data_IF_776209613994
#
_entry.id   IF_776209613994
#
_cell.length_a   1.000
_cell.length_b   1.000
_cell.length_c   1.000
_cell.angle_alpha   90.00
_cell.angle_beta   90.00
_cell.angle_gamma   90.00
#
_symmetry.space_group_name_H-M   'P 1'
#
loop_
_entity.id
_entity.type
_entity.pdbx_description
1 polymer ?
#
# COMPACT_ATOMS: atom_id res chain seq x y z
N UNK A 1 38.54 -8.82 -7.15
CA UNK A 1 38.26 -10.43 -7.49
C UNK A 1 37.04 -10.89 -6.93
N UNK A 2 36.47 -10.25 -5.56
CA UNK A 2 35.16 -10.78 -4.88
C UNK A 2 34.11 -10.17 -5.60
N UNK A 3 34.38 -8.75 -5.75
CA UNK A 3 33.22 -8.14 -6.43
C UNK A 3 32.37 -8.29 -7.62
N UNK A 4 33.43 -8.76 -8.95
CA UNK A 4 33.66 -9.11 -9.90
C UNK A 4 33.13 -10.43 -10.07
N UNK A 5 33.24 -11.75 -9.53
CA UNK A 5 32.71 -12.64 -8.92
C UNK A 5 31.07 -12.39 -8.82
N UNK A 6 30.81 -11.63 -7.64
CA UNK A 6 29.49 -11.40 -6.87
C UNK A 6 28.99 -10.96 -7.77
N UNK A 7 29.35 -10.01 -9.14
CA UNK A 7 28.31 -9.20 -10.34
C UNK A 7 28.39 -10.54 -11.17
N UNK A 8 29.09 -11.15 -11.37
CA UNK A 8 28.71 -12.43 -12.51
C UNK A 8 27.53 -13.20 -12.29
N UNK A 9 27.40 -14.00 -10.91
CA UNK A 9 27.05 -14.51 -10.45
C UNK A 9 25.74 -13.73 -10.15
N UNK A 10 25.44 -12.86 -9.86
CA UNK A 10 24.38 -11.13 -10.41
C UNK A 10 24.08 -11.49 -11.52
N UNK A 11 24.52 -10.88 -12.82
CA UNK A 11 24.01 -10.71 -14.44
C UNK A 11 23.73 -12.30 -14.19
N UNK A 12 24.00 -13.98 -14.10
CA UNK A 12 23.79 -14.68 -14.32
C UNK A 12 22.76 -15.35 -13.96
N UNK A 13 22.51 -15.08 -12.53
CA UNK A 13 21.14 -15.10 -12.13
C UNK A 13 19.72 -14.19 -12.09
N UNK A 14 19.95 -12.73 -12.68
CA UNK A 14 18.93 -12.17 -13.76
C UNK A 14 18.95 -12.53 -14.74
N UNK A 15 19.82 -13.36 -15.72
CA UNK A 15 19.76 -13.64 -17.16
C UNK A 15 18.98 -14.93 -16.97
N UNK A 16 19.11 -15.87 -16.29
CA UNK A 16 18.42 -16.74 -15.40
C UNK A 16 17.02 -16.72 -15.11
N UNK A 17 16.45 -15.89 -14.54
CA UNK A 17 15.15 -15.64 -14.47
C UNK A 17 15.21 -14.48 -14.26
N UNK A 18 14.96 -13.86 -16.00
CA UNK A 18 14.58 -12.62 -16.67
C UNK A 18 12.80 -12.90 -16.83
N UNK A 19 12.31 -11.72 -16.94
CA UNK A 19 10.49 -11.50 -16.86
C UNK A 19 9.94 -12.59 -17.62
N UNK A 20 10.66 -13.10 -19.04
CA UNK A 20 9.48 -13.84 -19.84
C UNK A 20 9.65 -15.60 -19.31
N UNK A 21 11.20 -15.71 -18.19
CA UNK A 21 11.37 -16.85 -17.71
C UNK A 21 10.64 -16.77 -16.24
N UNK A 22 10.46 -15.96 -15.51
CA UNK A 22 9.25 -15.95 -14.47
C UNK A 22 8.15 -16.18 -15.07
N UNK A 23 7.64 -15.07 -15.66
CA UNK A 23 5.80 -15.46 -16.37
C UNK A 23 5.80 -16.30 -16.45
N UNK A 24 6.76 -17.14 -17.54
CA UNK A 24 6.81 -18.69 -18.25
C UNK A 24 6.81 -19.67 -16.83
N UNK A 25 7.57 -19.64 -16.12
CA UNK A 25 7.61 -20.25 -14.42
C UNK A 25 5.95 -20.51 -14.39
N UNK A 26 5.70 -18.75 -13.67
CA UNK A 26 4.46 -18.27 -12.87
C UNK A 26 3.21 -19.10 -13.68
N UNK A 27 3.19 -19.65 -14.94
CA UNK A 27 2.48 -19.57 -16.31
C UNK A 27 2.30 -21.21 -15.93
N UNK A 28 2.94 -21.84 -16.00
CA UNK A 28 3.19 -23.34 -16.42
C UNK A 28 2.28 -24.39 -15.28
N UNK A 29 3.16 -24.10 -14.41
CA UNK A 29 2.87 -24.56 -13.11
C UNK A 29 1.36 -24.18 -11.90
N UNK A 30 0.57 -24.85 -12.69
CA UNK A 30 -0.85 -24.21 -12.56
C UNK A 30 -0.93 -24.61 -10.72
N UNK A 31 -0.21 -25.28 -10.20
CA UNK A 31 -0.43 -26.23 -8.49
C UNK A 31 0.47 -26.85 -7.73
N UNK A 32 1.77 -26.60 -8.07
CA UNK A 32 2.85 -26.70 -7.24
C UNK A 32 3.70 -26.03 -6.71
N UNK A 33 4.27 -25.84 -5.56
CA UNK A 33 5.56 -25.01 -4.96
C UNK A 33 6.33 -24.67 -5.89
N UNK A 34 6.41 -23.38 -5.84
CA UNK A 34 7.73 -23.20 -6.84
C UNK A 34 8.69 -22.33 -5.80
N UNK A 35 9.27 -23.63 -5.66
CA UNK A 35 10.52 -23.05 -4.52
C UNK A 35 11.89 -22.44 -4.94
N UNK A 36 12.01 -22.59 -6.60
CA UNK A 36 12.68 -21.41 -7.26
C UNK A 36 12.49 -20.19 -6.61
N UNK A 37 11.56 -19.93 -7.03
CA UNK A 37 10.95 -18.35 -7.41
C UNK A 37 10.97 -17.75 -6.34
N UNK A 38 10.15 -19.07 -4.92
CA UNK A 38 10.46 -18.32 -3.56
C UNK A 38 11.84 -17.94 -3.08
N UNK A 39 13.04 -19.07 -3.34
CA UNK A 39 14.15 -18.67 -3.16
C UNK A 39 14.62 -17.52 -3.72
N UNK A 40 14.32 -17.44 -4.80
CA UNK A 40 14.77 -15.66 -5.58
C UNK A 40 14.18 -14.70 -5.23
N UNK A 41 13.25 -14.81 -4.81
CA UNK A 41 12.17 -13.67 -3.77
C UNK A 41 13.35 -13.24 -2.29
N UNK A 42 13.39 -14.34 -1.85
CA UNK A 42 14.40 -14.41 -1.06
C UNK A 42 15.48 -13.60 -1.08
N UNK A 43 15.65 -14.60 -2.03
CA UNK A 43 17.24 -13.76 -2.72
C UNK A 43 17.43 -12.11 -2.77
N UNK A 44 16.52 -12.04 -3.58
CA UNK A 44 15.91 -10.41 -4.20
C UNK A 44 16.05 -9.84 -2.94
N UNK A 45 15.18 -10.06 -1.92
CA UNK A 45 15.04 -9.38 -0.56
C UNK A 45 16.32 -9.17 0.26
N UNK A 46 17.00 -10.33 0.43
CA UNK A 46 18.35 -10.05 0.94
C UNK A 46 19.05 -9.11 0.32
N UNK A 47 19.34 -9.04 -1.17
CA UNK A 47 20.09 -8.14 -1.92
C UNK A 47 19.42 -6.59 -2.17
N UNK A 48 18.41 -6.46 -1.38
CA UNK A 48 17.47 -4.95 -1.08
C UNK A 48 17.69 -4.85 0.61
N UNK A 49 18.73 -5.25 0.83
CA UNK A 49 18.43 -5.17 2.71
C UNK A 49 19.98 -5.10 2.59
N UNK A 50 20.69 -5.00 1.91
CA UNK A 50 21.92 -4.69 2.18
C UNK A 50 22.27 -3.57 2.95
N UNK A 51 22.74 -3.45 3.70
CA UNK A 51 22.93 -1.60 4.44
C UNK A 51 24.07 -1.02 3.79
N UNK A 52 23.46 0.15 3.11
CA UNK A 52 24.82 1.05 2.41
C UNK A 52 24.34 1.38 1.23
N UNK A 53 23.50 1.56 0.38
CA UNK A 53 23.11 1.64 -0.97
C UNK A 53 24.64 0.88 -1.60
N UNK A 54 24.74 0.00 -2.01
CA UNK A 54 26.00 -0.81 -2.27
C UNK A 54 25.70 -0.57 -3.82
N UNK A 55 26.96 0.09 -4.62
CA UNK A 55 26.53 0.30 -6.15
C UNK A 55 25.86 -0.81 -7.02
N UNK A 56 26.12 -2.22 -6.32
CA UNK A 56 25.80 -3.53 -7.06
C UNK A 56 24.01 -3.09 -6.70
N UNK A 57 23.85 -3.07 -5.32
CA UNK A 57 22.36 -2.94 -5.04
C UNK A 57 21.24 -1.83 -6.14
N UNK A 58 22.32 -0.80 -6.25
CA UNK A 58 21.80 0.64 -7.28
C UNK A 58 21.99 -0.16 -8.32
N UNK A 59 22.51 -0.73 -9.27
CA UNK A 59 22.95 -0.87 -10.94
C UNK A 59 21.73 -2.16 -11.02
N UNK A 60 21.09 -3.24 -10.07
CA UNK A 60 20.16 -4.06 -10.02
C UNK A 60 18.69 -3.49 -9.53
N UNK A 61 18.40 -2.39 -9.01
CA UNK A 61 17.44 -2.03 -8.23
C UNK A 61 16.72 -1.48 -9.49
N UNK A 62 16.53 -1.10 -10.72
CA UNK A 62 15.67 -0.73 -11.83
C UNK A 62 14.92 -2.19 -11.89
N UNK A 63 15.85 -3.40 -12.48
CA UNK A 63 15.66 -4.72 -12.84
C UNK A 63 14.65 -4.85 -12.23
N UNK A 64 15.01 -5.25 -10.53
CA UNK A 64 14.29 -5.55 -9.35
C UNK A 64 12.84 -5.62 -9.37
N UNK A 65 12.68 -3.79 -9.31
CA UNK A 65 11.68 -2.90 -9.49
C UNK A 65 10.62 -3.34 -10.91
N UNK A 66 11.30 -3.17 -11.99
CA UNK A 66 10.84 -3.37 -13.34
C UNK A 66 9.92 -5.24 -13.28
N UNK A 67 10.61 -6.07 -12.86
CA UNK A 67 10.21 -7.34 -12.21
C UNK A 67 9.12 -7.50 -11.12
N UNK A 68 9.32 -6.92 -10.07
CA UNK A 68 8.37 -6.69 -9.35
C UNK A 68 6.79 -6.44 -9.91
N UNK A 69 6.91 -5.50 -10.97
CA UNK A 69 5.52 -4.48 -11.71
C UNK A 69 5.66 -5.20 -12.56
N UNK A 70 6.18 -5.93 -13.31
CA UNK A 70 6.15 -6.13 -14.43
C UNK A 70 5.57 -7.99 -14.80
N UNK A 71 6.29 -8.87 -13.87
CA UNK A 71 6.32 -9.98 -13.96
C UNK A 71 5.45 -10.62 -12.56
N UNK A 72 5.73 -10.01 -11.48
CA UNK A 72 5.23 -10.79 -10.34
C UNK A 72 3.53 -10.32 -10.24
N UNK A 73 3.80 -8.89 -10.23
CA UNK A 73 2.32 -8.38 -9.82
C UNK A 73 0.87 -8.85 -10.52
N UNK A 74 1.60 -8.97 -12.29
CA UNK A 74 0.42 -9.82 -12.38
C UNK A 74 0.03 -11.29 -11.85
N UNK A 75 1.15 -11.65 -12.17
CA UNK A 75 1.32 -13.41 -11.69
C UNK A 75 0.38 -13.50 -10.04
N UNK A 76 0.28 -12.60 -8.95
CA UNK A 76 -0.15 -12.58 -8.07
C UNK A 76 -1.69 -12.30 -7.87
N UNK A 77 -1.98 -11.14 -8.60
CA UNK A 77 -3.73 -11.18 -8.99
C UNK A 77 -4.43 -12.45 -9.70
N UNK A 78 -3.40 -12.81 -10.58
CA UNK A 78 -4.18 -14.45 -10.89
C UNK A 78 -4.29 -15.40 -10.06
N UNK A 79 -4.01 -14.81 -8.49
CA UNK A 79 -3.76 -16.32 -7.60
C UNK A 79 -3.09 -17.08 -7.92
N UNK A 80 -1.64 -16.70 -7.53
CA UNK A 80 -0.08 -17.16 -7.14
C UNK A 80 -0.46 -17.99 -5.72
N UNK A 81 0.37 -18.85 -5.80
CA UNK A 81 0.84 -19.69 -4.28
C UNK A 81 0.78 -18.76 -2.99
N UNK A 82 0.65 -18.71 -1.76
CA UNK A 82 0.46 -18.25 -0.85
C UNK A 82 2.41 -17.52 -0.49
N UNK A 83 3.21 -18.64 -0.64
CA UNK A 83 4.55 -18.35 -0.40
C UNK A 83 4.82 -17.21 -1.00
N UNK A 84 4.49 -17.72 -2.15
CA UNK A 84 5.24 -16.44 -3.57
C UNK A 84 4.61 -14.76 -2.90
N UNK A 85 3.42 -14.96 -2.97
CA UNK A 85 2.37 -13.72 -2.23
C UNK A 85 3.03 -13.18 -1.29
N UNK A 86 3.29 -14.32 -0.03
CA UNK A 86 4.16 -13.44 1.35
C UNK A 86 5.37 -13.26 0.74
N UNK A 87 6.14 -13.52 -0.06
CA UNK A 87 7.58 -13.04 0.23
C UNK A 87 8.00 -12.03 -1.14
N UNK A 88 6.93 -12.24 -2.34
CA UNK A 88 6.93 -10.88 -2.75
C UNK A 88 6.23 -9.75 -1.44
N UNK A 89 5.34 -9.28 -1.33
CA UNK A 89 5.36 -8.55 -0.05
C UNK A 89 6.69 -7.90 0.97
N UNK A 90 7.09 -8.82 1.13
CA UNK A 90 7.93 -8.84 1.89
C UNK A 90 9.26 -8.16 1.19
N UNK A 91 9.57 -8.18 -0.24
CA UNK A 91 10.36 -7.58 -0.86
C UNK A 91 9.84 -6.44 -1.20
N UNK A 92 8.74 -6.07 -1.69
CA UNK A 92 8.09 -5.05 -2.08
C UNK A 92 8.25 -3.96 -0.49
N UNK A 93 8.00 -4.10 0.33
CA UNK A 93 8.19 -3.01 1.82
C UNK A 93 9.86 -3.55 1.71
N UNK A 94 10.63 -4.10 2.02
CA UNK A 94 11.93 -3.82 1.90
C UNK A 94 12.82 -3.04 1.00
N UNK A 95 12.14 -2.85 -0.65
CA UNK A 95 12.15 -1.83 -1.58
C UNK A 95 12.09 -0.53 -0.99
N UNK A 96 11.01 -0.75 -0.79
CA UNK A 96 10.47 1.00 -0.35
C UNK A 96 11.22 1.60 1.17
N UNK A 97 10.98 0.40 1.77
CA UNK A 97 11.64 0.94 3.39
C UNK A 97 13.52 1.35 3.22
N UNK A 98 14.21 0.49 2.57
CA UNK A 98 15.66 0.84 2.34
C UNK A 98 16.25 0.95 1.14
N UNK A 99 15.36 1.51 0.15
CA UNK A 99 15.29 2.71 -0.74
C UNK A 99 15.29 3.11 -1.45
N UNK A 100 14.33 4.00 0.05
CA UNK A 100 13.73 5.40 -0.53
C UNK A 100 13.96 6.11 -0.47
N UNK A 101 15.39 6.53 -1.14
CA UNK A 101 16.09 7.81 -1.58
C UNK A 101 16.58 7.43 -3.07
N UNK A 102 15.57 6.32 -3.28
CA UNK A 102 15.59 5.91 -5.23
C UNK A 102 14.39 6.63 -5.36
N UNK A 103 13.32 6.52 -4.32
CA UNK A 103 11.67 7.00 -4.73
C UNK A 103 12.25 8.81 -4.52
N UNK A 104 12.61 9.12 -3.40
CA UNK A 104 12.20 10.68 -3.13
C UNK A 104 14.17 11.12 -2.34
N UNK A 105 14.23 11.66 -3.55
CA UNK A 105 16.09 12.14 -3.62
C UNK A 105 15.77 13.27 -2.12
N UNK A 106 16.52 13.35 -1.17
CA UNK A 106 16.03 14.07 0.20
C UNK A 106 17.09 15.45 -0.32
N UNK A 107 16.48 16.12 -1.06
CA UNK A 107 17.32 17.48 -1.38
C UNK A 107 16.90 18.47 0.14
N UNK A 108 17.59 18.86 1.05
CA UNK A 108 17.68 19.57 1.93
C UNK A 108 16.88 21.40 1.00
N UNK A 109 17.16 21.58 0.35
CA UNK A 109 17.17 22.47 -0.32
C UNK A 109 15.45 22.85 -0.77
N UNK A 110 15.25 21.88 -1.20
CA UNK A 110 13.86 21.50 -2.01
C UNK A 110 12.86 22.47 -0.82
N UNK A 111 13.14 21.77 0.29
CA UNK A 111 12.77 22.03 1.75
C UNK A 111 12.53 23.68 2.22
N UNK A 112 13.52 24.18 1.49
CA UNK A 112 13.98 25.42 2.25
C UNK A 112 13.68 26.67 0.98
N UNK A 113 13.53 26.14 -0.02
CA UNK A 113 12.85 27.15 -1.02
C UNK A 113 11.48 26.30 -1.41
N UNK A 114 10.95 26.19 -0.87
CA UNK A 114 9.53 26.14 -0.59
C UNK A 114 8.82 24.84 -2.34
N UNK A 115 10.27 24.52 -2.71
CA UNK A 115 9.74 23.61 -4.09
C UNK A 115 9.05 22.47 -4.01
N UNK A 116 8.33 21.86 -5.17
CA UNK A 116 7.59 20.54 -4.80
C UNK A 116 7.99 19.46 -4.80
N UNK A 117 8.24 18.77 -4.17
CA UNK A 117 8.90 17.48 -3.39
C UNK A 117 8.99 16.67 -4.75
N UNK A 118 9.92 16.77 -5.51
CA UNK A 118 10.42 15.53 -6.97
C UNK A 118 10.10 14.27 -6.40
N UNK A 119 10.22 13.67 -6.93
CA UNK A 119 9.39 12.41 -7.08
C UNK A 119 10.27 11.45 -8.03
N UNK A 120 11.49 10.98 -7.85
CA UNK A 120 11.87 10.07 -9.29
C UNK A 120 11.30 8.86 -9.29
N UNK A 121 11.61 7.79 -10.81
CA UNK A 121 10.35 7.05 -10.55
C UNK A 121 9.00 6.82 -9.91
N UNK A 122 8.18 8.28 -9.94
CA UNK A 122 6.49 8.00 -9.69
C UNK A 122 6.10 6.43 -9.75
N UNK A 123 6.18 6.76 -11.54
CA UNK A 123 5.21 5.33 -11.76
C UNK A 123 5.44 4.00 -11.28
N UNK A 124 7.01 4.54 -10.93
CA UNK A 124 7.39 2.84 -10.57
C UNK A 124 7.11 2.68 -9.12
N UNK A 125 6.68 4.09 -8.13
CA UNK A 125 6.66 3.79 -7.12
C UNK A 125 4.98 3.73 -6.95
N UNK A 126 3.81 4.14 -7.63
CA UNK A 126 2.88 3.80 -7.46
C UNK A 126 2.50 2.70 -7.80
N UNK A 127 2.96 2.08 -8.72
CA UNK A 127 2.49 0.12 -9.12
C UNK A 127 3.02 -0.26 -7.90
N UNK A 128 4.08 -0.35 -7.23
CA UNK A 128 4.37 -0.88 -6.11
C UNK A 128 3.77 -0.86 -4.89
N UNK A 129 3.11 0.82 -4.77
CA UNK A 129 1.80 0.83 -4.11
C UNK A 129 0.41 0.73 -4.10
N UNK A 130 0.43 0.38 -5.64
CA UNK A 130 -1.63 -0.23 -6.00
C UNK A 130 -1.01 -1.70 -5.69
N UNK A 131 0.19 -2.34 -5.75
CA UNK A 131 0.15 -3.73 -5.35
C UNK A 131 -0.37 -4.06 -4.18
N UNK A 132 0.63 -2.97 -3.06
CA UNK A 132 -0.35 -3.14 -1.28
C UNK A 132 -1.43 -2.87 -1.80
N UNK A 133 -2.14 -2.14 -2.06
CA UNK A 133 -3.44 -1.41 -2.33
C UNK A 133 -4.57 -2.69 -2.52
N UNK A 134 -3.80 -3.49 -3.63
CA UNK A 134 -4.88 -4.51 -4.07
C UNK A 134 -5.24 -5.70 -3.23
N UNK A 135 -3.95 -5.74 -2.33
CA UNK A 135 -3.95 -6.53 -0.79
C UNK A 135 -5.12 -6.54 0.27
N UNK A 136 -5.77 -5.24 0.03
CA UNK A 136 -6.46 -4.81 1.21
C UNK A 136 -7.83 -4.99 0.80
N UNK A 137 -8.03 -5.12 -0.76
CA UNK A 137 -9.68 -5.88 -1.15
C UNK A 137 -9.83 -7.04 -1.21
N UNK A 138 -8.93 -7.86 -0.94
CA UNK A 138 -8.68 -9.61 -0.69
C UNK A 138 -9.19 -10.09 0.39
N UNK A 139 -9.75 -11.38 0.69
CA UNK A 139 -10.22 -11.90 1.90
C UNK A 139 -8.92 -12.35 2.84
N UNK A 140 -7.85 -12.51 2.61
CA UNK A 140 -6.72 -12.86 3.08
C UNK A 140 -6.53 -11.94 4.50
N UNK A 141 -7.01 -11.90 5.60
CA UNK A 141 -6.86 -11.26 6.88
C UNK A 141 -5.19 -11.20 7.22
N UNK A 142 -4.51 -12.34 7.18
CA UNK A 142 -3.06 -12.32 7.57
C UNK A 142 -2.63 -11.65 6.61
N UNK A 143 -2.65 -11.76 5.28
CA UNK A 143 -2.02 -11.23 4.42
C UNK A 143 -2.61 -9.15 4.39
N UNK A 144 -3.37 -9.07 4.57
CA UNK A 144 -3.85 -7.99 5.01
C UNK A 144 -3.11 -7.00 6.35
N UNK A 145 -2.75 -7.77 7.21
CA UNK A 145 -2.73 -7.34 8.18
C UNK A 145 -0.94 -6.90 8.43
N UNK A 146 -0.28 -7.71 7.42
CA UNK A 146 0.48 -7.53 7.33
C UNK A 146 1.24 -6.20 6.88
N UNK A 147 0.52 -6.17 5.45
CA UNK A 147 0.64 -5.49 4.72
C UNK A 147 0.09 -3.85 5.62
N UNK A 148 -0.65 -3.64 5.86
CA UNK A 148 -0.99 -2.64 6.76
C UNK A 148 -0.49 -2.01 8.22
N UNK A 149 0.49 -3.36 8.36
CA UNK A 149 1.81 -2.58 9.40
C UNK A 149 2.54 -2.66 8.79
N UNK A 150 3.16 -2.92 7.67
CA UNK A 150 3.97 -2.47 6.64
C UNK A 150 3.76 -0.81 6.40
N UNK A 151 2.56 -0.75 6.08
CA UNK A 151 2.43 0.81 5.95
C UNK A 151 2.50 1.61 6.91
N UNK A 152 2.34 1.53 8.31
CA UNK A 152 2.27 1.85 9.20
C UNK A 152 4.01 2.31 9.32
N UNK A 153 4.30 0.70 9.51
CA UNK A 153 6.19 1.02 9.74
C UNK A 153 6.74 2.15 8.52
N UNK A 154 6.42 1.91 7.15
CA UNK A 154 6.77 2.92 6.27
C UNK A 154 6.54 4.11 6.70
N UNK A 155 5.17 4.64 7.48
CA UNK A 155 4.91 5.83 7.83
C UNK A 155 5.79 6.46 8.81
N UNK A 156 6.21 5.51 9.87
CA UNK A 156 7.16 5.72 10.63
C UNK A 156 8.59 6.46 10.43
N UNK A 157 8.59 5.38 9.58
CA UNK A 157 10.36 5.34 9.21
C UNK A 157 10.45 5.96 8.30
N UNK A 158 9.77 6.27 7.30
CA UNK A 158 9.78 7.20 5.78
C UNK A 158 8.54 8.66 5.69
N UNK A 159 8.07 8.95 6.92
CA UNK A 159 6.72 9.46 6.44
C UNK A 159 5.94 9.39 5.30
N UNK A 160 5.56 8.30 5.13
CA UNK A 160 4.88 8.18 3.70
C UNK A 160 3.55 8.88 3.19
N UNK A 161 2.53 9.32 4.09
CA UNK A 161 1.35 9.89 4.44
C UNK A 161 2.17 11.16 4.08
N UNK A 162 2.83 11.74 4.22
CA UNK A 162 3.24 12.84 4.62
C UNK A 162 3.70 13.24 2.81
N UNK A 163 4.13 12.49 2.17
CA UNK A 163 5.00 12.58 0.15
C UNK A 163 3.37 13.10 -0.65
N UNK A 164 3.69 13.87 -1.29
CA UNK A 164 2.96 14.62 -2.06
C UNK A 164 2.24 13.20 -2.97
N UNK A 165 3.19 12.09 -3.52
CA UNK A 165 2.28 11.84 -4.45
C UNK A 165 1.70 10.75 -4.10
N UNK A 166 1.95 10.40 -2.68
CA UNK A 166 0.62 9.87 -2.28
C UNK A 166 -0.39 10.18 -1.90
N UNK A 167 -0.17 11.24 -1.37
CA UNK A 167 -1.59 12.54 -1.01
C UNK A 167 -2.33 12.35 -2.66
N UNK A 168 -1.92 12.64 -3.48
CA UNK A 168 -1.99 12.49 -4.78
C UNK A 168 -2.74 11.64 -5.71
N UNK A 169 -1.95 10.62 -5.50
CA UNK A 169 -2.99 9.48 -6.06
C UNK A 169 -3.26 8.29 -5.34
N UNK A 170 -2.91 8.24 -4.14
CA UNK A 170 -3.34 6.87 -3.53
C UNK A 170 -3.96 6.89 -2.25
N UNK A 171 -3.84 8.59 -2.03
CA UNK A 171 -4.95 8.59 0.07
C UNK A 171 -6.14 8.45 -0.39
N UNK A 172 -6.74 8.99 -1.07
CA UNK A 172 -8.39 9.27 -1.47
C UNK A 172 -8.73 7.42 -2.11
N UNK A 173 -8.03 6.54 -2.70
CA UNK A 173 -8.50 5.43 -2.51
C UNK A 173 -8.14 4.45 -1.66
N UNK A 174 -7.27 4.63 -0.83
CA UNK A 174 -7.15 3.77 0.58
C UNK A 174 -7.58 3.94 1.42
N UNK A 175 -8.35 5.59 1.86
CA UNK A 175 -9.08 5.62 2.73
C UNK A 175 -10.65 5.01 2.05
N UNK A 176 -11.15 5.27 1.05
CA UNK A 176 -12.28 4.92 0.67
C UNK A 176 -12.16 3.31 1.39
N UNK A 177 -11.37 2.58 0.80
CA UNK A 177 -11.03 0.90 0.80
C UNK A 177 -11.18 0.81 2.05
N UNK A 178 -10.25 1.15 3.58
CA UNK A 178 -10.54 1.15 4.65
C UNK A 178 -11.66 1.13 5.25
N UNK A 179 -12.26 2.63 5.07
CA UNK A 179 -13.35 2.98 5.47
C UNK A 179 -15.01 1.86 4.89
N UNK A 180 -14.99 1.44 3.71
CA UNK A 180 -15.71 0.21 3.12
C UNK A 180 -15.31 -1.22 3.79
N UNK A 181 -13.84 -1.07 4.14
CA UNK A 181 -13.59 -2.33 5.15
C UNK A 181 -14.44 -2.62 6.42
N UNK A 182 -14.13 -1.31 7.17
CA UNK A 182 -14.98 -1.33 8.75
C UNK A 182 -16.51 -1.02 8.31
N UNK A 183 -16.99 -0.62 7.34
CA UNK A 183 -18.50 -0.39 7.33
C UNK A 183 -19.08 -1.97 6.87
N UNK A 184 -18.14 -2.85 6.50
CA UNK A 184 -18.58 -4.01 6.03
C UNK A 184 -18.48 -5.13 6.83
N UNK A 185 -17.45 -4.87 8.14
CA UNK A 185 -17.12 -5.49 9.25
C UNK A 185 -16.02 -6.92 8.63
N UNK A 186 -15.86 -6.98 7.13
CA UNK A 186 -14.71 -7.87 6.29
C UNK A 186 -13.83 -8.65 7.48
N UNK A 187 -13.06 -7.28 8.18
CA UNK A 187 -11.82 -7.98 8.38
C UNK A 187 -11.64 -7.13 10.24
N UNK A 188 -12.54 -7.50 11.20
CA UNK A 188 -13.00 -7.00 12.31
C UNK A 188 -11.89 -7.03 13.35
N UNK A 189 -10.92 -8.18 13.08
CA UNK A 189 -9.49 -8.67 13.76
C UNK A 189 -8.38 -7.52 13.73
N UNK A 190 -8.27 -6.42 12.49
CA UNK A 190 -8.01 -5.46 12.25
C UNK A 190 -7.78 -4.20 12.38
N UNK A 191 -9.47 -3.92 13.10
CA UNK A 191 -9.90 -2.68 12.73
C UNK A 191 -9.39 -1.62 13.92
N UNK A 192 -8.59 -1.92 14.92
CA UNK A 192 -8.09 -0.77 15.46
C UNK A 192 -7.04 -0.52 14.29
N UNK A 193 -5.97 -1.39 13.93
CA UNK A 193 -5.01 -0.78 12.97
C UNK A 193 -5.38 0.07 11.98
N UNK A 194 -7.07 -0.19 11.30
CA UNK A 194 -7.40 0.11 10.48
C UNK A 194 -7.51 1.59 10.52
N UNK A 195 -8.69 1.86 11.74
CA UNK A 195 -8.78 3.22 12.35
C UNK A 195 -7.66 3.90 12.73
N UNK A 196 -6.92 3.35 12.80
CA UNK A 196 -5.15 4.17 13.04
C UNK A 196 -4.95 4.45 12.27
N UNK A 197 -4.57 3.52 11.59
CA UNK A 197 -4.27 4.07 9.41
C UNK A 197 -5.06 5.24 9.38
N UNK A 198 -6.26 5.49 9.22
CA UNK A 198 -7.17 6.51 8.59
C UNK A 198 -7.07 7.79 9.04
N UNK A 199 -6.69 7.73 10.44
CA UNK A 199 -6.12 8.81 11.65
C UNK A 199 -5.00 9.27 11.05
N UNK A 200 -3.68 8.44 10.59
CA UNK A 200 -2.37 8.78 10.49
C UNK A 200 -2.42 9.36 8.59
N UNK A 201 -3.64 8.91 7.91
CA UNK A 201 -3.60 9.32 6.64
C UNK A 201 -4.25 10.66 6.79
N UNK A 202 -5.25 10.94 7.46
CA UNK A 202 -6.29 12.17 7.78
C UNK A 202 -5.39 13.39 7.82
N UNK A 203 -4.89 13.17 8.98
CA UNK A 203 -3.97 13.80 9.57
C UNK A 203 -2.54 14.33 9.39
N UNK A 204 -2.14 13.76 8.53
CA UNK A 204 -0.85 13.93 7.62
C UNK A 204 -1.54 14.69 5.93
N UNK A 205 -2.88 14.62 5.81
CA UNK A 205 -2.65 15.63 4.70
C UNK A 205 -4.17 16.61 4.92
N UNK A 206 -2.84 18.35 4.72
CA UNK A 206 -3.75 19.06 5.30
C UNK A 206 -4.89 19.13 3.91
N UNK A 207 -4.98 18.97 3.09
CA UNK A 207 -6.36 18.85 1.73
C UNK A 207 -7.11 18.11 2.32
N UNK A 208 -7.01 17.10 2.63
CA UNK A 208 -8.15 15.95 2.70
C UNK A 208 -9.03 14.96 4.55
N UNK A 209 -9.27 16.48 5.17
CA UNK A 209 -9.67 16.52 6.33
C UNK A 209 -10.59 15.50 6.85
N UNK A 210 -10.82 15.29 7.51
CA UNK A 210 -12.37 14.34 7.77
C UNK A 210 -13.61 14.49 7.07
N UNK A 211 -14.00 16.04 7.56
CA UNK A 211 -15.27 16.26 7.13
C UNK A 211 -15.31 16.13 5.34
N UNK A 212 -14.19 16.37 4.35
CA UNK A 212 -14.33 16.60 3.29
C UNK A 212 -14.35 15.41 2.55
N UNK A 213 -13.67 14.40 3.28
CA UNK A 213 -13.35 12.90 3.39
C UNK A 213 -14.76 11.97 3.39
N UNK A 214 -15.26 12.01 4.14
CA UNK A 214 -16.69 11.64 4.63
C UNK A 214 -17.99 12.47 3.66
N UNK A 215 -17.57 13.78 3.14
CA UNK A 215 -18.62 14.36 1.80
C UNK A 215 -18.72 13.36 0.57
N UNK A 216 -17.05 13.14 0.29
CA UNK A 216 -17.16 12.74 -0.97
C UNK A 216 -17.45 11.20 -0.87
N UNK A 217 -16.90 10.41 0.02
CA UNK A 217 -17.57 9.09 0.22
C UNK A 217 -18.61 8.90 0.18
N UNK A 218 -19.67 9.38 0.91
CA UNK A 218 -20.90 9.41 1.07
C UNK A 218 -21.93 9.88 -0.47
N UNK A 219 -21.25 10.47 -1.04
CA UNK A 219 -21.52 11.08 -2.62
C UNK A 219 -21.27 10.07 -3.70
N UNK A 220 -20.55 8.90 -3.53
CA UNK A 220 -20.21 7.97 -4.34
C UNK A 220 -22.09 7.54 -4.79
N UNK A 221 -21.77 7.69 -6.30
CA UNK A 221 -22.85 6.50 -6.64
C UNK A 221 -23.38 5.52 -5.72
N UNK A 222 -22.50 4.49 -5.51
CA UNK A 222 -22.97 2.90 -4.65
C UNK A 222 -23.88 3.43 -3.61
N UNK A 223 -23.15 4.73 -2.80
CA UNK A 223 -23.72 5.21 -1.40
C UNK A 223 -24.88 5.75 -1.49
N UNK A 224 -25.20 6.43 -2.90
CA UNK A 224 -26.51 7.30 -3.36
C UNK A 224 -27.71 6.01 -3.22
N UNK A 225 -27.47 5.31 -3.74
CA UNK A 225 -28.75 4.07 -3.69
C UNK A 225 -28.92 3.69 -2.32
N UNK A 226 -28.39 3.91 -1.22
CA UNK A 226 -28.58 3.17 -0.02
C UNK A 226 -28.99 4.18 0.82
N UNK A 227 -28.59 5.55 0.48
CA UNK A 227 -28.92 6.44 1.83
C UNK A 227 -29.06 7.49 1.11
N UNK A 228 -30.41 8.56 1.86
CA UNK A 228 -30.84 9.52 1.48
C UNK A 228 -30.08 10.67 1.45
N UNK A 229 -30.33 11.77 0.78
CA UNK A 229 -30.10 12.82 1.05
C UNK A 229 -29.42 13.31 2.53
N UNK A 230 -30.71 13.17 3.31
CA UNK A 230 -30.90 13.28 4.57
C UNK A 230 -29.86 13.17 5.23
N UNK A 231 -29.88 11.75 5.45
CA UNK A 231 -29.40 10.33 6.06
C UNK A 231 -27.82 11.31 5.61
N UNK A 232 -27.52 11.35 4.62
CA UNK A 232 -25.69 11.96 4.34
C UNK A 232 -25.19 13.10 5.28
N UNK A 233 -26.89 13.97 5.01
CA UNK A 233 -26.25 15.34 5.75
C UNK A 233 -26.02 15.67 7.33
N UNK A 234 -26.99 14.04 7.73
CA UNK A 234 -26.78 14.38 9.31
C UNK A 234 -25.43 13.77 9.33
N UNK A 235 -25.31 12.28 8.66
CA UNK A 235 -24.16 12.04 9.11
C UNK A 235 -22.78 12.92 8.81
N UNK A 236 -22.66 13.51 7.70
CA UNK A 236 -21.48 14.73 7.70
C UNK A 236 -21.48 15.42 8.93
N UNK A 237 -22.66 16.58 9.11
CA UNK A 237 -22.62 17.08 9.49
C UNK A 237 -22.22 17.29 11.18
N UNK A 238 -22.71 15.71 12.26
CA UNK A 238 -22.58 14.89 13.52
C UNK A 238 -21.29 15.04 13.44
N UNK A 239 -20.53 14.12 12.19
CA UNK A 239 -19.41 13.47 12.45
C UNK A 239 -18.40 13.61 11.47
N UNK A 240 -18.40 14.89 10.83
CA UNK A 240 -17.53 15.11 10.04
C UNK A 240 -16.73 16.78 10.92
N UNK A 241 -16.28 16.22 12.11
CA UNK A 241 -15.39 16.95 13.05
C UNK A 241 -14.30 16.46 12.80
N UNK A 242 -12.74 17.33 12.89
CA UNK A 242 -11.69 17.09 12.66
C UNK A 242 -10.82 16.87 14.16
N UNK A 243 -10.97 15.65 13.99
CA UNK A 243 -10.21 15.12 15.27
C UNK A 243 -8.93 15.70 15.88
N UNK A 244 -8.47 15.55 16.25
CA UNK A 244 -6.44 15.76 16.90
C UNK A 244 -5.88 14.93 17.30
N UNK A 245 -6.79 14.34 18.13
CA UNK A 245 -6.48 12.74 19.08
C UNK A 245 -7.06 11.79 18.46
N UNK A 246 -6.16 10.82 18.49
CA UNK A 246 -6.38 9.11 18.13
C UNK A 246 -7.76 8.56 18.56
N UNK A 247 -7.80 8.64 20.23
CA UNK A 247 -8.89 8.48 20.83
C UNK A 247 -9.88 9.16 20.69
N UNK A 248 -10.36 10.19 20.73
CA UNK A 248 -11.52 10.90 20.22
C UNK A 248 -11.79 10.67 18.85
N UNK A 249 -10.57 10.73 17.55
CA UNK A 249 -11.04 9.98 16.49
C UNK A 249 -11.65 8.65 16.20
N UNK A 250 -11.47 7.61 16.83
CA UNK A 250 -11.75 6.67 17.17
C UNK A 250 -13.11 6.55 17.45
N UNK A 251 -13.94 7.26 18.60
CA UNK A 251 -14.94 7.09 19.37
C UNK A 251 -15.84 7.69 18.12
N UNK A 252 -15.74 8.77 17.36
CA UNK A 252 -16.60 9.66 16.33
C UNK A 252 -16.77 8.96 15.21
N UNK A 253 -15.68 8.21 14.51
CA UNK A 253 -15.66 6.93 13.76
C UNK A 253 -16.56 6.24 14.06
N UNK A 254 -16.54 5.38 15.30
CA UNK A 254 -17.48 4.50 15.88
C UNK A 254 -18.46 4.53 15.65
N UNK A 255 -19.08 5.65 16.40
CA UNK A 255 -20.28 6.22 16.30
C UNK A 255 -20.95 6.36 14.59
N UNK A 256 -20.11 7.02 13.93
CA UNK A 256 -20.41 7.43 12.42
C UNK A 256 -20.61 5.66 11.89
N UNK A 257 -19.77 4.88 11.83
CA UNK A 257 -20.08 3.27 11.79
C UNK A 257 -21.41 2.54 11.87
N UNK A 258 -22.11 3.13 13.59
CA UNK A 258 -23.10 2.81 14.11
C UNK A 258 -24.12 3.25 13.48
N UNK A 259 -24.47 4.80 13.33
CA UNK A 259 -25.06 5.16 12.47
C UNK A 259 -25.48 5.31 11.30
N UNK A 260 -24.37 5.07 10.57
CA UNK A 260 -24.18 4.75 9.04
C UNK A 260 -25.61 3.34 8.85
N UNK A 261 -25.04 2.48 9.72
CA UNK A 261 -25.57 1.38 9.45
C UNK A 261 -27.14 1.09 10.11
N UNK A 262 -26.90 1.46 11.10
CA UNK A 262 -28.59 2.01 10.89
C UNK A 262 -28.99 2.72 10.04
N UNK A 263 -29.07 3.36 9.12
CA UNK A 263 -29.68 4.01 8.49
C UNK A 263 -29.83 3.19 7.10
N UNK A 264 -28.90 2.52 6.61
CA UNK A 264 -28.70 1.39 5.91
C UNK A 264 -29.74 -0.36 6.32
N UNK A 265 -29.72 -0.20 7.52
CA UNK A 265 -30.63 -1.23 7.54
C UNK A 265 -31.97 -0.87 7.47
N UNK A 266 -32.20 0.13 7.81
CA UNK A 266 -33.72 0.72 7.77
C UNK A 266 -34.12 1.12 6.24
N UNK A 267 -33.52 1.65 5.67
CA UNK A 267 -33.79 1.83 4.22
C UNK A 267 -33.95 0.47 3.55
N UNK A 268 -33.32 -1.01 3.59
CA UNK A 268 -33.21 -2.01 3.28
C UNK A 268 -34.83 -2.44 3.63
N UNK A 269 -35.47 -2.65 4.88
CA UNK A 269 -36.49 -3.03 5.74
C UNK A 269 -37.77 -2.67 5.16
#
# INVERSE_FOLDING_TARGET
>A
MGTELINTILQTTFSAFNIENVQNVLRESKKNDHPAISRFLEFLSLLVNEPGNSKLTQQFLPTIIELCTTALYPAIRENCALDIRENYYKLVYNLLVNNWRYFFKGNVLTTLNGEIETTANEQSFIQLMESIAWSFSQADIEQFRANLTSCNELQLKCGLYTKLIFRQQMSQALLSLLLSVLLARSHELCRDDIISTLFYILTNDNTNNFAYFIHNYLDQSNIQTILNDKHKRLLTETYGRNETDLPSFTQNLNDFIHDYRHYTTTNSS
#
